data_IF_618175924175
#
_entry.id   IF_618175924175
#
_cell.length_a   1.000
_cell.length_b   1.000
_cell.length_c   1.000
_cell.angle_alpha   90.00
_cell.angle_beta   90.00
_cell.angle_gamma   90.00
#
_symmetry.space_group_name_H-M   'P 1'
#
loop_
_entity.id
_entity.type
_entity.pdbx_description
1 polymer ?
#
# COMPACT_ATOMS: atom_id res chain seq x y z
N UNK A 1 3.19 32.64 -18.70
CA UNK A 1 2.28 31.56 -19.98
C UNK A 1 1.85 30.35 -18.84
N UNK A 2 0.47 30.78 -18.12
CA UNK A 2 -0.13 30.51 -17.04
C UNK A 2 -1.26 29.78 -16.94
N UNK A 3 -1.53 29.32 -17.94
CA UNK A 3 -2.85 28.39 -18.50
C UNK A 3 -2.53 27.17 -18.93
N UNK A 4 -2.03 26.40 -17.98
CA UNK A 4 -1.94 25.08 -17.80
C UNK A 4 -1.62 24.28 -16.24
N UNK A 5 -1.55 25.51 -15.49
CA UNK A 5 -1.33 24.49 -13.96
C UNK A 5 -2.68 24.12 -13.40
N UNK A 6 -3.96 25.07 -13.20
CA UNK A 6 -5.04 24.94 -12.88
C UNK A 6 -5.50 24.05 -13.94
N UNK A 7 -5.58 23.68 -14.79
CA UNK A 7 -6.12 22.46 -15.61
C UNK A 7 -5.75 20.86 -15.09
N UNK A 8 -4.53 20.86 -14.80
CA UNK A 8 -4.01 19.82 -14.19
C UNK A 8 -4.60 19.09 -12.96
N UNK A 9 -4.74 20.27 -11.66
CA UNK A 9 -5.13 20.64 -10.28
C UNK A 9 -6.75 20.29 -10.50
N UNK A 10 -7.51 20.18 -11.89
CA UNK A 10 -9.20 19.74 -11.37
C UNK A 10 -9.37 18.32 -11.82
N UNK A 11 -8.39 17.43 -12.19
CA UNK A 11 -8.57 15.66 -12.52
C UNK A 11 -8.51 15.33 -10.97
N UNK A 12 -7.74 15.40 -10.41
CA UNK A 12 -7.89 14.61 -8.99
C UNK A 12 -8.94 14.81 -8.12
N UNK A 13 -10.32 14.02 -8.21
CA UNK A 13 -10.90 13.43 -7.42
C UNK A 13 -11.41 11.65 -8.15
N UNK A 14 -10.44 11.24 -9.69
CA UNK A 14 -11.02 10.25 -9.87
C UNK A 14 -9.88 9.20 -9.76
N UNK A 15 -8.59 9.61 -9.21
CA UNK A 15 -7.31 9.04 -9.33
C UNK A 15 -7.21 8.50 -8.21
N UNK A 16 -8.05 9.00 -6.96
CA UNK A 16 -7.97 8.87 -5.52
C UNK A 16 -9.01 8.03 -5.47
N UNK A 17 -9.72 8.00 -6.32
CA UNK A 17 -11.12 6.76 -6.05
C UNK A 17 -10.30 5.17 -6.86
N UNK A 18 -9.95 5.43 -7.90
CA UNK A 18 -9.41 4.53 -8.47
C UNK A 18 -7.88 3.77 -7.36
N UNK A 19 -7.07 4.35 -6.84
CA UNK A 19 -5.93 4.13 -6.03
C UNK A 19 -7.14 3.29 -4.85
N UNK A 20 -7.99 4.10 -4.44
CA UNK A 20 -8.79 3.31 -3.38
C UNK A 20 -8.86 1.91 -3.54
N UNK A 21 -9.53 1.92 -4.98
CA UNK A 21 -9.92 0.72 -5.26
C UNK A 21 -9.21 -0.40 -5.63
N UNK A 22 -7.82 -0.26 -5.78
CA UNK A 22 -7.47 -0.79 -6.67
C UNK A 22 -6.40 -1.69 -5.18
N UNK A 23 -6.03 -0.52 -3.99
CA UNK A 23 -5.45 -0.68 -3.00
C UNK A 23 -6.21 -1.62 -2.30
N UNK A 24 -7.40 -1.55 -2.21
CA UNK A 24 -8.57 -2.49 -1.33
C UNK A 24 -8.86 -3.66 -1.84
N UNK A 25 -8.51 -3.73 -3.56
CA UNK A 25 -8.61 -5.28 -3.98
C UNK A 25 -7.13 -5.98 -3.72
N UNK A 26 -5.82 -5.36 -3.48
CA UNK A 26 -4.86 -5.97 -3.34
C UNK A 26 -5.01 -6.41 -1.89
N UNK A 27 -5.09 -5.74 -0.38
CA UNK A 27 -5.44 -6.09 0.90
C UNK A 27 -6.25 -7.26 0.89
N UNK A 28 -7.34 -7.00 0.33
CA UNK A 28 -8.09 -8.30 0.51
C UNK A 28 -7.82 -9.38 -0.01
N UNK A 29 -7.18 -9.49 -1.42
CA UNK A 29 -6.31 -10.46 -2.10
C UNK A 29 -5.10 -11.07 -1.37
N UNK A 30 -4.25 -10.27 -0.27
CA UNK A 30 -3.29 -10.86 0.31
C UNK A 30 -3.90 -11.52 1.54
N UNK A 31 -5.08 -10.95 1.95
CA UNK A 31 -5.86 -11.43 3.09
C UNK A 31 -6.81 -12.90 3.06
N UNK A 32 -6.85 -13.14 1.96
CA UNK A 32 -7.60 -14.44 1.10
C UNK A 32 -6.11 -15.37 0.62
N UNK A 33 -5.12 -15.14 0.17
CA UNK A 33 -3.96 -15.61 -0.04
C UNK A 33 -3.51 -16.05 1.63
N UNK A 34 -3.44 -15.27 3.03
CA UNK A 34 -2.83 -15.80 3.90
C UNK A 34 -3.66 -16.95 4.50
N UNK A 35 -5.36 -16.92 4.17
CA UNK A 35 -5.90 -17.70 4.39
C UNK A 35 -5.75 -19.27 3.81
N UNK A 36 -5.04 -19.01 2.42
CA UNK A 36 -5.17 -20.59 1.40
C UNK A 36 -3.49 -20.62 2.27
N UNK A 37 -2.56 -20.00 2.49
CA UNK A 37 -1.20 -20.37 2.76
C UNK A 37 -1.96 -21.05 4.60
N UNK A 38 -2.47 -20.68 5.35
CA UNK A 38 -2.67 -21.34 6.85
C UNK A 38 -3.55 -22.63 6.95
N UNK A 39 -4.31 -23.08 5.40
CA UNK A 39 -4.96 -23.91 4.80
C UNK A 39 -3.78 -25.06 4.62
N UNK A 40 -3.32 -24.44 3.92
CA UNK A 40 -2.31 -25.68 2.98
C UNK A 40 -0.98 -25.98 4.18
N UNK A 41 -0.69 -25.33 5.41
CA UNK A 41 0.28 -25.90 6.24
C UNK A 41 0.76 -26.59 6.23
N UNK A 42 1.71 -27.79 6.04
CA UNK A 42 2.61 -28.31 6.71
C UNK A 42 3.58 -27.80 7.75
N UNK A 43 4.17 -28.53 8.94
CA UNK A 43 4.80 -28.19 9.86
C UNK A 43 6.31 -28.29 9.49
N UNK A 44 6.81 -27.64 8.64
CA UNK A 44 8.44 -28.17 8.06
C UNK A 44 9.28 -27.35 8.75
N UNK A 45 8.91 -25.58 9.19
CA UNK A 45 9.63 -25.01 9.96
C UNK A 45 8.68 -23.96 10.23
N UNK A 46 9.49 -23.14 11.50
CA UNK A 46 8.68 -22.42 11.98
C UNK A 46 7.94 -21.27 11.98
N UNK A 47 8.97 -20.69 10.55
CA UNK A 47 8.62 -19.20 9.89
C UNK A 47 7.49 -19.29 9.22
N UNK A 48 6.87 -20.70 8.22
CA UNK A 48 5.92 -20.77 7.88
C UNK A 48 4.91 -20.40 8.59
N UNK A 49 4.69 -20.35 9.96
CA UNK A 49 3.79 -19.70 10.25
C UNK A 49 3.63 -18.00 10.27
N UNK A 50 4.65 -17.08 11.02
CA UNK A 50 4.99 -15.73 10.60
C UNK A 50 4.63 -15.54 9.75
N UNK A 51 5.06 -16.13 8.27
CA UNK A 51 4.76 -15.40 7.09
C UNK A 51 3.23 -15.23 6.74
N UNK A 52 2.60 -16.18 6.74
CA UNK A 52 0.88 -15.92 6.63
C UNK A 52 0.21 -14.98 7.64
N UNK A 53 0.64 -15.13 8.51
CA UNK A 53 0.57 -13.94 9.85
C UNK A 53 1.09 -12.96 9.59
N UNK A 54 1.87 -12.34 9.12
CA UNK A 54 2.73 -10.75 8.92
C UNK A 54 1.34 -10.23 7.51
N UNK A 55 1.18 -11.17 6.44
CA UNK A 55 0.13 -11.03 5.04
C UNK A 55 -1.29 -10.88 5.48
N UNK A 56 -1.58 -11.57 6.74
CA UNK A 56 -3.17 -10.98 7.93
C UNK A 56 -3.42 -9.56 7.91
N UNK A 57 -1.98 -9.62 8.75
CA UNK A 57 -1.99 -7.92 9.49
C UNK A 57 -1.57 -7.04 8.27
N UNK A 58 -0.99 -7.14 7.45
CA UNK A 58 -0.88 -6.13 6.36
C UNK A 58 -1.63 -6.33 5.28
N UNK A 59 -2.57 -7.19 5.07
CA UNK A 59 -3.36 -6.92 4.23
C UNK A 59 -4.32 -6.27 4.79
N UNK A 60 -5.12 -6.35 6.40
CA UNK A 60 -5.41 -5.77 7.08
C UNK A 60 -5.55 -4.18 7.27
N UNK A 61 -4.16 -3.69 7.49
CA UNK A 61 -3.63 -2.84 7.33
C UNK A 61 -3.74 -1.79 6.37
N UNK A 62 -3.51 -2.56 4.91
CA UNK A 62 -3.96 -1.71 3.68
C UNK A 62 -5.51 -1.58 3.76
N UNK A 63 -6.43 -2.90 4.05
CA UNK A 63 -7.60 -2.46 3.79
C UNK A 63 -8.25 -0.97 4.84
N UNK A 64 -7.63 -1.34 5.96
CA UNK A 64 -7.94 0.04 7.27
C UNK A 64 -7.25 1.20 6.59
N UNK A 65 -6.24 1.46 5.99
CA UNK A 65 -5.74 2.79 5.23
C UNK A 65 -6.68 3.45 4.71
N UNK A 66 -7.28 2.65 3.99
CA UNK A 66 -8.19 3.29 2.92
C UNK A 66 -9.43 4.18 3.40
N UNK A 67 -9.71 3.53 4.60
CA UNK A 67 -10.88 3.79 5.58
C UNK A 67 -10.51 5.53 6.31
N UNK A 68 -9.04 5.44 6.69
CA UNK A 68 -8.46 6.39 7.10
C UNK A 68 -8.93 6.49 8.86
N UNK A 69 -9.52 5.65 9.54
CA UNK A 69 -10.04 6.05 10.89
C UNK A 69 -9.20 6.51 11.71
N UNK A 70 -9.80 7.56 12.71
CA UNK A 70 -8.96 8.48 13.44
C UNK A 70 -7.89 7.81 14.53
N UNK A 71 -8.00 6.63 15.00
CA UNK A 71 -7.19 5.50 15.70
C UNK A 71 -5.74 5.77 14.82
N UNK A 72 -6.31 5.10 13.50
CA UNK A 72 -5.01 4.31 12.90
C UNK A 72 -4.09 5.80 12.82
N UNK A 73 -4.35 6.76 12.58
CA UNK A 73 -3.86 8.58 12.08
C UNK A 73 -2.49 8.55 13.25
N UNK A 74 -3.62 8.07 14.75
CA UNK A 74 -2.11 8.05 15.95
C UNK A 74 -1.14 7.31 15.36
N UNK A 75 -1.07 5.98 15.28
CA UNK A 75 -0.28 4.86 15.41
C UNK A 75 0.57 5.28 14.17
N UNK A 76 -0.11 5.42 12.91
CA UNK A 76 0.22 4.78 11.52
C UNK A 76 0.51 6.04 10.65
N UNK A 77 0.65 7.02 10.98
CA UNK A 77 1.20 8.81 10.65
C UNK A 77 1.40 8.17 8.76
N UNK A 78 2.14 7.39 8.78
CA UNK A 78 3.55 7.27 7.27
C UNK A 78 2.44 6.29 6.61
N UNK A 79 1.48 5.54 6.91
CA UNK A 79 0.03 5.17 5.91
C UNK A 79 -0.62 5.86 5.74
N UNK A 80 -1.18 7.28 6.05
CA UNK A 80 -1.43 8.49 5.53
C UNK A 80 -1.36 9.08 4.62
N UNK A 81 0.21 8.99 4.80
CA UNK A 81 1.28 9.98 3.45
C UNK A 81 1.22 9.15 2.85
N UNK A 82 0.90 9.83 1.65
CA UNK A 82 1.10 9.07 0.06
C UNK A 82 2.81 8.23 -0.15
N UNK A 83 3.89 8.91 0.33
CA UNK A 83 4.83 8.25 0.35
C UNK A 83 5.31 7.41 0.80
N UNK A 84 4.81 7.62 2.25
CA UNK A 84 4.74 6.15 3.04
C UNK A 84 3.71 4.85 2.90
N UNK A 85 2.51 5.12 2.63
CA UNK A 85 1.71 4.12 1.77
C UNK A 85 2.52 3.37 0.63
N UNK A 86 3.26 4.35 -0.59
CA UNK A 86 3.84 3.97 -1.70
C UNK A 86 4.83 3.22 -1.26
N UNK A 87 5.97 3.30 -0.09
CA UNK A 87 6.74 2.56 0.34
C UNK A 87 6.14 1.32 1.06
N UNK A 88 5.25 1.25 1.59
CA UNK A 88 4.46 0.28 2.53
C UNK A 88 3.75 -0.84 1.50
N UNK A 89 3.63 -0.63 0.16
CA UNK A 89 2.82 -1.21 -0.83
C UNK A 89 4.14 -2.11 -1.53
N UNK A 90 5.60 -1.29 -1.46
CA UNK A 90 6.42 -1.90 -2.24
C UNK A 90 7.25 -3.04 -1.09
N UNK A 91 7.23 -2.42 -0.15
CA UNK A 91 7.49 -3.60 1.29
C UNK A 91 7.05 -4.76 1.31
N UNK A 92 5.18 -4.82 1.48
CA UNK A 92 4.06 -5.69 1.48
C UNK A 92 4.52 -6.68 0.10
N UNK A 93 4.34 -6.14 -0.95
CA UNK A 93 4.73 -6.76 -2.01
C UNK A 93 6.29 -7.66 -2.23
N UNK A 94 7.01 -7.23 -1.84
CA UNK A 94 8.56 -8.06 -1.81
C UNK A 94 8.78 -9.07 -0.76
N UNK A 95 7.46 -8.87 0.03
CA UNK A 95 7.32 -10.22 1.42
C UNK A 95 6.83 -11.24 0.57
N UNK A 96 6.32 -11.12 -0.45
CA UNK A 96 5.17 -12.15 -1.07
C UNK A 96 5.94 -12.46 -2.12
N UNK A 97 7.25 -11.94 -2.17
CA UNK A 97 8.01 -13.07 -3.47
C UNK A 97 8.85 -14.22 -2.79
N UNK A 98 8.75 -14.60 -1.49
CA UNK A 98 8.98 -15.64 -0.59
C UNK A 98 8.13 -16.87 -0.56
N UNK A 99 6.83 -16.30 -1.14
CA UNK A 99 5.71 -17.32 -1.53
C UNK A 99 6.40 -18.61 -2.66
N UNK A 100 5.33 -20.02 -2.93
CA UNK A 100 5.60 -20.89 -3.15
C UNK A 100 4.70 -21.31 -4.47
N UNK A 101 3.86 -20.19 -4.32
CA UNK A 101 2.19 -20.00 -5.90
C UNK A 101 2.73 -18.86 -6.27
N UNK A 102 2.24 -18.98 -8.14
CA UNK A 102 2.42 -18.13 -8.60
C UNK A 102 1.25 -17.11 -8.43
N UNK A 103 0.06 -17.01 -7.36
CA UNK A 103 -0.30 -15.98 -7.12
C UNK A 103 0.25 -15.06 -6.39
N UNK A 104 1.28 -15.71 -5.19
CA UNK A 104 1.66 -15.23 -4.71
C UNK A 104 2.70 -13.53 -5.23
N UNK A 105 3.03 -14.61 -6.75
CA UNK A 105 4.60 -13.59 -7.93
C UNK A 105 3.28 -12.70 -8.15
N UNK A 106 2.22 -12.92 -8.55
CA UNK A 106 1.43 -12.03 -9.34
C UNK A 106 0.97 -10.93 -8.46
N UNK A 107 0.37 -11.21 -7.34
CA UNK A 107 0.29 -9.72 -6.16
C UNK A 107 1.22 -9.24 -5.74
N UNK A 108 2.71 -10.08 -5.72
CA UNK A 108 3.64 -9.05 -5.34
C UNK A 108 4.00 -8.42 -6.47
N UNK A 109 4.01 -8.71 -7.70
CA UNK A 109 4.22 -7.70 -8.66
C UNK A 109 3.12 -6.73 -8.33
N UNK A 110 2.24 -6.92 -8.85
CA UNK A 110 0.96 -6.19 -8.63
C UNK A 110 1.15 -4.95 -7.02
N UNK A 111 1.27 -5.01 -5.91
CA UNK A 111 1.70 -4.40 -5.26
C UNK A 111 2.76 -3.51 -5.36
N UNK A 112 3.93 -4.32 -5.67
CA UNK A 112 4.90 -3.16 -6.04
C UNK A 112 5.07 -2.44 -6.99
N UNK A 113 4.19 -2.48 -8.28
CA UNK A 113 3.75 -1.79 -9.51
C UNK A 113 2.59 -0.51 -8.83
N UNK A 114 1.71 -1.17 -8.01
CA UNK A 114 1.00 -0.11 -7.42
C UNK A 114 1.86 0.72 -6.33
N UNK A 115 2.56 0.60 -5.42
CA UNK A 115 3.73 1.22 -4.90
C UNK A 115 4.43 1.89 -5.52
N UNK A 116 4.91 1.80 -6.57
CA UNK A 116 5.42 2.42 -7.51
C UNK A 116 5.16 3.27 -8.13
N UNK A 117 4.22 3.34 -9.04
CA UNK A 117 3.40 4.01 -9.76
C UNK A 117 2.53 5.36 -8.43
N UNK A 118 2.13 4.68 -7.34
CA UNK A 118 2.20 6.07 -5.83
C UNK A 118 3.49 6.55 -6.16
N UNK A 119 4.60 6.81 -6.06
CA UNK A 119 5.72 7.36 -5.69
C UNK A 119 6.06 7.86 -6.79
N UNK A 120 5.69 7.45 -7.83
CA UNK A 120 6.13 8.33 -9.19
C UNK A 120 5.20 9.20 -9.49
N UNK A 121 3.87 9.54 -9.34
CA UNK A 121 2.69 10.65 -9.14
C UNK A 121 3.06 11.35 -8.37
N UNK A 122 3.86 10.76 -7.13
CA UNK A 122 4.03 12.15 -5.80
C UNK A 122 5.63 13.02 -6.36
N UNK A 123 6.53 12.15 -6.55
CA UNK A 123 7.23 12.95 -7.75
C UNK A 123 7.13 13.93 -8.30
N UNK A 124 5.36 13.69 -9.45
CA UNK A 124 5.84 14.96 -10.29
C UNK A 124 5.20 15.99 -9.59
N UNK A 125 4.00 15.84 -8.71
CA UNK A 125 3.30 16.44 -7.76
C UNK A 125 3.86 17.35 -7.17
N UNK A 126 4.85 17.22 -6.45
CA UNK A 126 6.26 18.43 -5.66
C UNK A 126 5.46 18.49 -4.53
N UNK A 127 4.55 17.41 -3.50
CA UNK A 127 4.32 18.00 -2.41
C UNK A 127 4.73 18.32 -1.04
N UNK A 128 4.82 18.96 -0.46
CA UNK A 128 5.57 19.33 0.70
C UNK A 128 5.73 17.96 1.58
N UNK A 129 6.79 17.72 2.44
CA UNK A 129 7.37 16.34 2.74
C UNK A 129 7.20 16.66 3.92
N UNK A 130 6.51 15.90 5.13
CA UNK A 130 6.78 15.81 6.44
C UNK A 130 7.79 16.60 7.29
N UNK A 131 8.50 16.15 6.49
CA UNK A 131 10.01 16.57 6.90
C UNK A 131 10.71 17.93 6.69
N UNK A 132 9.81 18.51 5.57
CA UNK A 132 9.72 20.60 5.34
C UNK A 132 9.65 21.18 6.74
N UNK A 133 10.36 22.09 7.37
CA UNK A 133 10.05 22.89 8.21
C UNK A 133 9.06 23.46 8.61
N UNK A 134 8.19 23.79 9.68
CA UNK A 134 6.84 24.65 9.58
C UNK A 134 7.48 25.78 9.14
N UNK A 135 6.69 25.90 7.72
CA UNK A 135 6.42 27.30 7.20
C UNK A 135 6.41 28.89 8.54
N UNK A 136 7.33 29.52 8.86
CA UNK A 136 7.62 30.42 10.03
C UNK A 136 6.06 30.96 10.25
N UNK A 137 5.73 31.04 11.42
CA UNK A 137 4.94 31.85 12.34
C UNK A 137 6.09 32.42 12.81
#
# INVERSE_FOLDING_TARGET
MDIDVDLIKKSLPKQDVFLRVLSLICGIGMFILSIFDFADYKVDEPIDVFLPLYYAIFGVLMIVSEFRPGVLIRYFRFLCETFGKGMFYIFSGTMCIKGSFVLQYIMAAYCIAIGVFILCCKAVDGEPQASDPPEGQ
#
